data_IF_070324256916
#
_entry.id   IF_070324256916
#
_cell.length_a   1.000
_cell.length_b   1.000
_cell.length_c   1.000
_cell.angle_alpha   90.00
_cell.angle_beta   90.00
_cell.angle_gamma   90.00
#
_symmetry.space_group_name_H-M   'P 1'
#
loop_
_entity.id
_entity.type
_entity.pdbx_description
1 polymer ?
#
# COMPACT_ATOMS: atom_id res chain seq x y z
N UNK A 1 -24.55 1.51 2.90
CA UNK A 1 -23.09 2.07 1.69
C UNK A 1 -21.87 0.74 2.46
N UNK A 2 -21.61 -0.07 1.87
CA UNK A 2 -20.08 -0.87 2.04
C UNK A 2 -18.97 -0.05 2.06
N UNK A 3 -18.12 0.08 2.69
CA UNK A 3 -16.86 0.45 2.95
C UNK A 3 -15.87 -0.47 1.95
N UNK A 4 -15.12 -0.71 1.04
CA UNK A 4 -14.29 -1.65 0.37
C UNK A 4 -13.17 -1.80 1.21
N UNK A 5 -13.19 -3.45 1.20
CA UNK A 5 -11.65 -3.97 1.50
C UNK A 5 -10.31 -2.69 0.99
N UNK A 6 -9.34 -2.27 1.79
CA UNK A 6 -7.68 -2.19 1.03
C UNK A 6 -7.09 -2.91 0.40
N UNK A 7 -6.75 -2.41 -0.56
CA UNK A 7 -5.53 -3.72 -1.21
C UNK A 7 -4.26 -3.13 -0.99
N UNK A 8 -4.38 -2.06 -1.04
CA UNK A 8 -2.68 -1.39 -1.23
C UNK A 8 -2.59 0.14 -0.34
N UNK A 9 -2.06 0.39 0.84
CA UNK A 9 -1.82 1.17 1.11
C UNK A 9 -0.20 1.80 0.72
N UNK A 10 -0.11 3.01 0.14
CA UNK A 10 1.20 3.93 0.23
C UNK A 10 1.35 4.63 1.07
N UNK A 11 2.62 4.34 1.57
CA UNK A 11 3.24 5.73 2.26
C UNK A 11 4.61 6.29 2.03
N UNK A 12 4.44 7.61 2.02
CA UNK A 12 5.76 8.64 1.91
C UNK A 12 6.52 9.20 2.86
N UNK A 13 7.28 9.68 3.01
CA UNK A 13 8.53 9.79 3.41
C UNK A 13 9.59 8.76 4.32
N UNK A 14 9.95 7.95 4.13
CA UNK A 14 10.72 6.94 4.25
C UNK A 14 10.18 6.38 5.80
N UNK A 15 9.47 6.70 6.24
CA UNK A 15 9.12 5.91 7.37
C UNK A 15 8.13 4.51 7.19
N UNK A 16 8.65 3.01 7.52
CA UNK A 16 8.00 1.96 7.73
C UNK A 16 7.12 1.74 8.45
N UNK A 17 6.13 2.65 9.09
CA UNK A 17 4.88 2.53 9.59
C UNK A 17 3.41 2.82 8.82
N UNK A 18 2.46 2.18 9.62
CA UNK A 18 0.87 2.30 9.20
C UNK A 18 0.81 3.29 10.19
N UNK A 19 1.21 3.47 11.05
CA UNK A 19 -0.04 4.92 11.98
C UNK A 19 -0.62 4.22 12.75
N UNK A 20 -1.30 3.37 12.15
CA UNK A 20 -3.15 2.76 12.74
C UNK A 20 -4.04 3.44 11.56
N UNK A 21 -3.25 3.70 10.73
CA UNK A 21 -4.12 4.11 8.81
C UNK A 21 -5.32 2.72 8.69
N UNK A 22 -6.93 2.68 9.02
CA UNK A 22 -7.54 1.86 8.64
C UNK A 22 -7.31 0.83 8.59
N UNK A 23 -7.21 0.17 10.10
CA UNK A 23 -6.87 -0.96 10.35
C UNK A 23 -7.67 -1.79 10.41
N UNK A 24 -8.66 -1.80 10.03
CA UNK A 24 -10.11 -2.38 9.71
C UNK A 24 -9.98 -2.85 8.06
N UNK A 25 -10.15 -1.85 7.61
CA UNK A 25 -10.04 -1.88 5.73
C UNK A 25 -8.74 -2.38 5.31
N UNK A 26 -7.83 -2.59 6.07
CA UNK A 26 -6.45 -3.33 5.34
C UNK A 26 -6.52 -5.02 5.70
N UNK A 27 -7.45 -5.41 6.33
CA UNK A 27 -7.85 -6.43 6.25
C UNK A 27 -6.42 -7.99 6.82
N UNK A 28 -6.29 -7.01 8.21
CA UNK A 28 -4.46 -7.74 8.44
C UNK A 28 -3.92 -7.93 7.48
N UNK A 29 -3.58 -9.39 7.58
CA UNK A 29 -1.93 -9.25 6.14
C UNK A 29 -2.67 -9.46 5.14
N UNK A 30 -3.72 -9.57 4.54
CA UNK A 30 -4.07 -9.39 3.10
C UNK A 30 -3.81 -8.23 2.37
N UNK A 31 -4.09 -6.77 2.69
CA UNK A 31 -3.08 -5.52 2.67
C UNK A 31 -1.95 -5.44 2.04
N UNK A 32 -1.25 -5.20 1.21
CA UNK A 32 0.11 -4.92 0.63
C UNK A 32 0.60 -3.20 0.98
N UNK A 33 1.64 -3.47 1.67
CA UNK A 33 2.11 -1.82 2.39
C UNK A 33 3.44 -1.87 1.80
N UNK A 34 3.15 -0.46 0.87
CA UNK A 34 4.36 -0.25 -0.17
C UNK A 34 4.73 1.15 0.63
N UNK A 35 5.96 1.08 1.13
CA UNK A 35 6.76 2.52 1.63
C UNK A 35 7.79 2.88 0.74
N UNK A 36 8.49 4.21 0.73
CA UNK A 36 8.65 4.71 -0.26
C UNK A 36 9.55 6.09 0.00
N UNK A 37 10.38 5.97 -0.10
CA UNK A 37 11.76 7.50 -0.21
C UNK A 37 11.13 8.65 0.03
N UNK A 38 10.37 9.17 -0.92
CA UNK A 38 9.87 10.53 -1.56
C UNK A 38 9.22 11.32 -0.71
N UNK A 39 9.22 12.25 0.17
CA UNK A 39 8.17 12.96 0.78
C UNK A 39 6.75 13.19 -0.32
N UNK A 40 5.70 13.40 0.41
CA UNK A 40 4.52 13.83 -0.15
C UNK A 40 4.41 15.01 -1.54
N UNK A 41 5.12 16.28 -1.50
CA UNK A 41 5.55 16.56 -2.55
C UNK A 41 6.30 16.43 -3.90
N UNK A 42 7.38 14.94 -3.29
CA UNK A 42 8.18 14.67 -4.79
C UNK A 42 7.54 13.49 -5.34
N UNK A 43 6.17 13.04 -4.39
CA UNK A 43 5.57 11.68 -5.28
C UNK A 43 5.53 11.70 -6.67
N UNK A 44 6.28 10.83 -7.34
CA UNK A 44 5.49 10.83 -8.60
C UNK A 44 5.15 9.73 -9.00
N UNK A 45 4.06 9.90 -10.38
CA UNK A 45 3.32 8.48 -11.32
C UNK A 45 4.72 7.30 -11.02
N UNK A 46 5.50 7.49 -11.11
CA UNK A 46 6.28 6.55 -11.05
C UNK A 46 6.25 5.63 -9.55
N UNK A 47 6.41 6.15 -9.04
CA UNK A 47 6.19 5.73 -7.68
C UNK A 47 4.92 5.32 -7.40
N UNK A 48 3.99 5.75 -7.87
CA UNK A 48 2.98 4.70 -8.03
C UNK A 48 2.83 3.77 -8.96
N UNK A 49 3.14 3.89 -9.90
CA UNK A 49 3.50 2.48 -10.11
C UNK A 49 4.15 1.60 -9.84
N UNK A 50 5.36 1.66 -9.37
CA UNK A 50 5.97 1.45 -8.67
C UNK A 50 5.30 0.32 -7.62
N UNK A 51 4.62 0.45 -6.81
CA UNK A 51 3.15 0.91 -5.69
C UNK A 51 2.31 -0.25 -6.13
N UNK A 52 1.81 -0.15 -7.73
CA UNK A 52 1.37 -0.93 -7.85
C UNK A 52 1.69 -2.17 -8.45
N UNK A 53 2.52 -2.31 -8.48
CA UNK A 53 3.34 -3.62 -9.35
C UNK A 53 4.10 -3.98 -8.00
N UNK A 54 4.04 -3.49 -6.51
CA UNK A 54 4.13 -4.45 -5.28
C UNK A 54 3.12 -5.10 -4.96
N UNK A 55 1.87 -4.31 -5.21
CA UNK A 55 0.63 -5.15 -4.91
C UNK A 55 -0.18 -6.21 -5.87
N UNK A 56 0.19 -6.16 -7.44
CA UNK A 56 0.13 -7.16 -8.26
C UNK A 56 1.15 -8.63 -8.19
N UNK A 57 2.30 -8.13 -7.54
CA UNK A 57 3.61 -9.34 -7.40
C UNK A 57 2.99 -10.31 -5.80
N UNK A 58 2.53 -9.19 -4.87
CA UNK A 58 1.62 -10.00 -3.83
C UNK A 58 0.89 -10.57 -4.10
N UNK A 59 -0.51 -10.22 -4.63
CA UNK A 59 -1.77 -10.58 -4.99
C UNK A 59 -1.45 -12.02 -6.02
N UNK A 60 0.12 -11.66 -6.78
CA UNK A 60 0.02 -13.54 -7.30
C UNK A 60 1.11 -14.66 -6.56
N UNK A 61 1.25 -13.83 -5.35
CA UNK A 61 2.25 -15.03 -3.66
C UNK A 61 1.08 -15.11 -2.98
N UNK A 62 -0.16 -14.65 -3.02
CA UNK A 62 -1.37 -15.25 -2.19
C UNK A 62 -2.33 -15.92 -2.98
N UNK A 63 -2.28 -16.17 -4.21
CA UNK A 63 -2.71 -17.56 -4.61
C UNK A 63 -2.34 -18.75 -5.52
N UNK A 64 -0.54 -18.53 -4.80
CA UNK A 64 -0.35 -19.97 -4.89
C UNK A 64 -0.14 -20.69 -3.32
#
# INVERSE_FOLDING_TARGET
ISVPEVDLIIRTGGDARTSKFLPWQANGKKCAAYFCAPYWPEFRKIDFLRAIRVAQTRASSQQA
#
